data_IF_846447351936
#
_entry.id   IF_846447351936
#
_cell.length_a   1.000
_cell.length_b   1.000
_cell.length_c   1.000
_cell.angle_alpha   90.00
_cell.angle_beta   90.00
_cell.angle_gamma   90.00
#
_symmetry.space_group_name_H-M   'P 1'
#
loop_
_entity.id
_entity.type
_entity.pdbx_description
1 polymer ?
#
# COMPACT_ATOMS: atom_id res chain seq x y z
N UNK A 1 13.11 1.89 67.82
CA UNK A 1 12.90 1.33 65.77
C UNK A 1 11.39 1.54 65.56
N UNK A 2 11.63 2.50 64.94
CA UNK A 2 9.91 2.71 64.17
C UNK A 2 9.63 2.38 63.01
N UNK A 3 9.16 1.38 62.90
CA UNK A 3 8.94 1.22 61.62
C UNK A 3 8.34 1.87 60.37
N UNK A 4 8.60 2.38 59.20
CA UNK A 4 8.07 3.08 58.30
C UNK A 4 7.29 2.53 57.78
N UNK A 5 5.74 2.43 57.94
CA UNK A 5 4.82 2.26 57.01
C UNK A 5 4.47 2.21 55.45
N UNK A 6 5.18 1.97 54.50
CA UNK A 6 4.34 2.29 53.05
C UNK A 6 3.39 2.26 52.73
N UNK A 7 3.41 3.64 52.11
CA UNK A 7 1.69 4.20 51.90
C UNK A 7 1.03 3.06 50.16
N UNK A 8 0.09 2.39 50.36
CA UNK A 8 -0.79 1.59 49.42
C UNK A 8 -0.87 2.49 48.10
N UNK A 9 0.07 1.83 47.37
CA UNK A 9 -0.19 1.99 45.48
C UNK A 9 -1.36 2.30 44.90
N UNK A 10 -2.31 3.11 44.49
CA UNK A 10 -3.50 3.34 43.96
C UNK A 10 -2.64 2.80 42.77
N UNK A 11 -2.97 1.63 42.58
CA UNK A 11 -3.18 1.03 40.76
C UNK A 11 -4.04 1.73 40.11
N UNK A 12 -3.54 2.55 39.32
CA UNK A 12 -4.20 3.52 37.86
C UNK A 12 -5.15 1.87 37.28
N UNK A 13 -6.23 2.27 36.82
CA UNK A 13 -7.24 1.30 36.06
C UNK A 13 -5.77 1.20 35.09
N UNK A 14 -6.69 -0.21 34.19
CA UNK A 14 -5.91 -0.55 33.23
C UNK A 14 -6.48 0.54 32.01
N UNK A 15 -5.85 1.46 31.37
CA UNK A 15 -6.16 1.48 30.05
C UNK A 15 -7.55 1.29 29.09
N UNK A 16 -8.39 1.58 29.03
CA UNK A 16 -9.69 1.42 28.47
C UNK A 16 -9.04 0.27 27.19
N UNK A 17 -9.66 -0.29 26.60
CA UNK A 17 -9.49 -0.85 25.39
C UNK A 17 -10.00 -0.21 24.32
N UNK A 18 -9.09 0.19 23.21
CA UNK A 18 -8.86 1.04 22.26
C UNK A 18 -11.04 0.69 21.39
N UNK A 19 -11.41 1.81 21.06
CA UNK A 19 -12.87 1.56 20.96
C UNK A 19 -12.81 0.38 19.36
N UNK A 20 -14.05 -0.31 19.32
CA UNK A 20 -13.60 -1.61 18.76
C UNK A 20 -14.54 -0.92 17.37
N UNK A 21 -13.69 -0.22 16.52
CA UNK A 21 -14.12 0.06 15.27
C UNK A 21 -13.64 -0.95 14.33
N UNK A 22 -14.92 -1.00 12.68
CA UNK A 22 -14.20 -2.36 11.85
C UNK A 22 -13.16 -1.96 11.29
N UNK A 23 -12.11 -0.74 11.44
CA UNK A 23 -10.80 -0.85 10.83
C UNK A 23 -9.81 -1.44 11.74
N UNK A 24 -10.09 -1.62 13.08
CA UNK A 24 -9.38 -1.93 14.12
C UNK A 24 -9.22 -3.74 14.04
N UNK A 25 -10.92 -4.07 13.79
CA UNK A 25 -11.29 -5.36 13.70
C UNK A 25 -10.65 -5.78 12.41
N UNK A 26 -10.49 -5.54 11.28
CA UNK A 26 -9.86 -6.17 10.12
C UNK A 26 -8.04 -6.35 10.27
N UNK A 27 -7.47 -4.99 10.90
CA UNK A 27 -6.40 -4.74 11.10
C UNK A 27 -5.78 -5.81 11.98
N UNK A 28 -6.60 -6.38 13.36
CA UNK A 28 -6.53 -7.12 14.61
C UNK A 28 -6.60 -8.97 13.22
N UNK A 29 -7.68 -8.90 12.77
CA UNK A 29 -8.24 -10.01 12.29
C UNK A 29 -7.30 -10.24 10.76
N UNK A 30 -6.55 -9.51 10.01
CA UNK A 30 -5.42 -9.91 8.75
C UNK A 30 -3.94 -9.54 9.37
N UNK A 31 -3.29 -9.22 10.90
CA UNK A 31 -2.33 -9.25 11.36
C UNK A 31 -1.03 -10.09 10.90
N UNK A 32 -1.46 -11.22 10.93
CA UNK A 32 0.01 -12.36 10.62
C UNK A 32 -0.04 -12.52 9.48
N UNK A 33 -1.00 -12.68 8.92
CA UNK A 33 -1.29 -12.30 6.59
C UNK A 33 -0.60 -11.43 6.29
N UNK A 34 -0.86 -10.14 6.66
CA UNK A 34 -0.42 -8.73 6.24
C UNK A 34 0.88 -8.94 6.44
N UNK A 35 1.68 -9.72 7.52
CA UNK A 35 3.19 -9.84 8.12
C UNK A 35 3.40 -10.35 7.00
N UNK A 36 3.22 -11.75 6.46
CA UNK A 36 3.48 -12.39 5.75
C UNK A 36 3.43 -11.91 4.24
N UNK A 37 2.67 -11.20 3.46
CA UNK A 37 2.60 -10.39 2.63
C UNK A 37 3.74 -9.29 2.51
N UNK A 38 4.00 -8.62 3.61
CA UNK A 38 4.76 -7.58 3.68
C UNK A 38 6.42 -8.20 3.48
N UNK A 39 6.28 -9.13 4.12
CA UNK A 39 7.50 -9.94 4.11
C UNK A 39 7.87 -10.36 2.53
N UNK A 40 6.93 -10.89 1.96
CA UNK A 40 7.17 -11.52 0.33
C UNK A 40 7.48 -10.58 -0.31
N UNK A 41 6.56 -9.10 -0.31
CA UNK A 41 6.94 -7.86 -1.02
C UNK A 41 7.99 -7.31 -0.38
N UNK A 42 8.57 -6.71 0.16
CA UNK A 42 9.69 -6.01 0.54
C UNK A 42 11.07 -6.83 0.21
N UNK A 43 11.01 -8.26 0.34
CA UNK A 43 12.13 -9.06 -0.50
C UNK A 43 11.82 -9.24 -1.91
N UNK A 44 11.14 -9.48 -2.70
CA UNK A 44 10.97 -9.42 -4.02
C UNK A 44 11.38 -8.24 -4.78
N UNK A 45 10.73 -6.54 -4.31
CA UNK A 45 11.25 -5.58 -4.76
C UNK A 45 12.32 -5.35 -5.04
N UNK A 46 13.59 -5.52 -4.34
CA UNK A 46 14.73 -5.17 -5.10
C UNK A 46 15.20 -6.19 -6.25
N UNK A 47 14.61 -7.03 -6.45
CA UNK A 47 14.48 -8.26 -7.26
C UNK A 47 14.33 -7.40 -8.76
N UNK A 48 13.11 -7.06 -8.55
CA UNK A 48 12.75 -6.06 -9.51
C UNK A 48 13.25 -4.85 -10.36
N UNK A 49 14.31 -4.42 -9.48
CA UNK A 49 14.85 -2.82 -9.35
C UNK A 49 16.50 -2.87 -9.62
N UNK A 50 17.27 -2.36 -10.17
CA UNK A 50 18.83 -2.21 -10.29
C UNK A 50 19.33 -2.16 -9.01
N UNK A 51 20.80 -2.54 -8.81
CA UNK A 51 21.47 -3.53 -9.49
C UNK A 51 20.99 -4.54 -10.57
N UNK A 52 20.03 -5.33 -9.80
CA UNK A 52 19.21 -6.84 -9.83
C UNK A 52 18.90 -7.09 -11.36
N UNK A 53 18.04 -6.42 -11.47
CA UNK A 53 17.33 -6.30 -12.76
C UNK A 53 17.59 -5.18 -13.59
N UNK A 54 18.00 -5.11 -14.72
CA UNK A 54 18.29 -4.66 -16.08
C UNK A 54 17.61 -3.86 -16.59
N UNK A 55 16.26 -4.64 -16.54
CA UNK A 55 14.92 -4.00 -17.29
C UNK A 55 13.65 -3.81 -16.35
N UNK A 56 12.53 -3.20 -16.57
CA UNK A 56 11.41 -3.08 -15.82
C UNK A 56 10.36 -4.22 -16.04
N UNK A 57 11.15 -4.85 -16.37
CA UNK A 57 10.16 -5.92 -17.02
C UNK A 57 9.10 -7.18 -15.97
N UNK A 58 10.23 -7.34 -14.78
CA UNK A 58 10.35 -8.14 -13.69
C UNK A 58 9.20 -7.24 -12.78
N UNK A 59 9.07 -6.09 -12.69
CA UNK A 59 7.85 -4.82 -12.21
C UNK A 59 7.09 -5.13 -12.86
N UNK A 60 7.08 -4.96 -14.03
CA UNK A 60 6.02 -4.87 -15.27
C UNK A 60 4.64 -5.84 -14.91
N UNK A 61 5.22 -7.34 -14.95
CA UNK A 61 4.59 -7.95 -14.52
C UNK A 61 3.96 -8.16 -13.69
N UNK A 62 4.65 -7.75 -11.91
CA UNK A 62 3.43 -7.45 -10.91
C UNK A 62 2.63 -6.45 -10.85
N UNK A 63 3.00 -5.04 -11.71
CA UNK A 63 2.21 -4.43 -11.30
C UNK A 63 1.06 -4.36 -12.56
N UNK A 64 1.14 -4.87 -13.67
CA UNK A 64 0.17 -6.08 -14.35
C UNK A 64 -0.87 -6.68 -13.49
N UNK A 65 -0.80 -7.82 -12.49
CA UNK A 65 -0.81 -8.86 -12.01
C UNK A 65 -1.96 -7.80 -10.93
N UNK A 66 -1.06 -6.93 -10.27
CA UNK A 66 -2.21 -6.69 -8.79
C UNK A 66 -2.61 -5.49 -9.55
N UNK A 67 -2.64 -4.66 -10.89
CA UNK A 67 -3.40 -3.80 -11.53
C UNK A 67 -4.80 -4.38 -11.62
N UNK A 68 -5.07 -5.00 -11.79
CA UNK A 68 -6.37 -5.98 -11.90
C UNK A 68 -7.34 -6.05 -11.22
N UNK A 69 -6.56 -6.82 -10.30
CA UNK A 69 -7.66 -6.55 -8.65
C UNK A 69 -7.96 -5.07 -8.85
N UNK A 70 -7.46 -3.76 -8.52
CA UNK A 70 -8.08 -2.69 -8.91
C UNK A 70 -8.68 -2.45 -9.62
N UNK A 71 -8.57 -3.11 -11.32
CA UNK A 71 -9.83 -2.73 -12.52
C UNK A 71 -10.80 -3.60 -11.52
N UNK A 72 -10.69 -4.83 -11.12
CA UNK A 72 -12.31 -5.73 -11.18
C UNK A 72 -12.79 -4.46 -10.03
N UNK A 73 -12.03 -4.70 -9.06
CA UNK A 73 -13.45 -4.34 -7.92
C UNK A 73 -13.48 -2.51 -7.87
N UNK A 74 -13.05 -1.51 -8.18
CA UNK A 74 -13.16 -0.27 -8.85
C UNK A 74 -14.22 -0.74 -9.92
N UNK A 75 -14.47 -1.57 -10.92
CA UNK A 75 -15.65 -1.09 -11.89
C UNK A 75 -16.47 -2.45 -11.46
N UNK A 76 -16.61 -3.17 -9.78
CA UNK A 76 -18.06 -3.62 -9.14
C UNK A 76 -18.46 -2.66 -8.49
N UNK A 77 -17.77 -1.33 -8.03
CA UNK A 77 -18.13 -0.38 -7.26
C UNK A 77 -18.71 0.61 -7.94
N UNK A 78 -18.04 1.13 -9.20
CA UNK A 78 -18.70 1.93 -10.15
C UNK A 78 -20.41 1.35 -10.81
N UNK A 79 -20.28 0.05 -10.57
CA UNK A 79 -21.62 -0.44 -11.26
C UNK A 79 -22.52 0.08 -10.10
N UNK A 80 -22.17 -0.13 -9.01
CA UNK A 80 -22.92 -0.24 -7.67
C UNK A 80 -23.40 1.38 -7.13
N UNK A 81 -22.47 2.14 -8.24
CA UNK A 81 -22.41 3.90 -8.10
C UNK A 81 -23.86 4.34 -9.20
N UNK A 82 -23.34 3.57 -10.41
CA UNK A 82 -24.43 3.85 -11.43
C UNK A 82 -25.86 2.84 -11.32
N UNK A 83 -26.11 2.10 -10.31
CA UNK A 83 -27.43 1.71 -9.83
C UNK A 83 -28.11 2.18 -9.10
N UNK A 84 -26.93 2.94 -7.85
CA UNK A 84 -27.43 3.75 -6.97
C UNK A 84 -28.19 5.14 -7.56
N UNK A 85 -27.71 6.00 -8.86
CA UNK A 85 -28.22 7.06 -9.22
C UNK A 85 -29.28 6.81 -9.68
N UNK A 86 -29.34 5.38 -10.08
CA UNK A 86 -30.40 5.22 -10.86
C UNK A 86 -32.05 4.52 -10.13
N UNK A 87 -31.67 4.18 -9.07
CA UNK A 87 -32.64 3.94 -8.22
C UNK A 87 -33.52 5.19 -7.37
N UNK A 88 -34.74 5.78 -8.09
CA UNK A 88 -35.19 7.12 -7.26
C UNK A 88 -36.65 6.33 -6.68
N UNK A 89 -36.29 5.69 -5.56
CA UNK A 89 -37.51 5.29 -4.38
C UNK A 89 -36.62 5.76 -3.23
N UNK A 90 -38.08 6.13 -2.41
CA UNK A 90 -37.71 6.24 -1.11
C UNK A 90 -38.25 4.87 -0.32
N UNK A 91 -37.21 3.92 -0.27
CA UNK A 91 -37.07 2.54 -0.04
C UNK A 91 -36.44 3.16 1.36
N UNK A 92 -37.24 2.80 2.96
CA UNK A 92 -36.41 2.29 4.26
C UNK A 92 -35.70 1.51 4.80
N UNK A 93 -35.91 0.36 3.53
CA UNK A 93 -34.78 -0.76 3.53
C UNK A 93 -33.52 -0.71 4.26
N UNK A 94 -32.38 -1.65 5.02
CA UNK A 94 -31.41 -1.94 5.06
C UNK A 94 -30.18 -1.51 4.09
N UNK A 95 -30.93 -2.52 3.27
CA UNK A 95 -30.00 -1.98 1.37
C UNK A 95 -30.02 -0.86 0.89
N UNK A 96 -31.55 -0.24 1.21
CA UNK A 96 -31.68 1.56 0.25
C UNK A 96 -30.81 2.18 1.29
N UNK A 97 -30.53 2.23 2.68
CA UNK A 97 -29.05 2.89 3.15
C UNK A 97 -27.95 2.40 2.81
N UNK A 98 -27.60 1.50 2.95
CA UNK A 98 -26.39 0.58 2.82
C UNK A 98 -25.53 1.09 1.53
N UNK A 99 -26.37 1.13 0.34
CA UNK A 99 -25.66 1.24 -0.75
C UNK A 99 -25.39 2.57 -1.63
N UNK A 100 -26.33 3.92 -1.06
CA UNK A 100 -25.53 5.21 -1.18
C UNK A 100 -24.93 5.56 -0.01
N UNK A 101 -24.69 4.54 1.32
CA UNK A 101 -23.17 4.99 1.92
C UNK A 101 -22.33 4.46 1.10
N UNK A 102 -22.03 3.11 1.00
CA UNK A 102 -20.86 2.90 -0.12
C UNK A 102 -20.61 3.23 -1.34
N UNK A 103 -21.45 4.42 -2.18
CA UNK A 103 -21.54 4.94 -3.23
C UNK A 103 -20.67 6.27 -2.78
N UNK A 104 -21.08 7.12 -1.56
CA UNK A 104 -20.23 8.36 -1.22
C UNK A 104 -19.03 7.73 -0.06
N UNK A 105 -18.58 6.65 -0.31
CA UNK A 105 -17.19 5.79 0.58
C UNK A 105 -16.39 6.68 0.04
N UNK A 106 -16.59 6.56 -1.37
CA UNK A 106 -15.38 7.15 -2.19
C UNK A 106 -14.65 8.39 -2.45
N UNK A 107 -13.89 9.07 -1.70
CA UNK A 107 -13.39 9.82 -1.85
C UNK A 107 -12.72 10.21 -3.34
N UNK A 108 -12.78 12.05 -3.79
CA UNK A 108 -12.35 12.45 -4.92
C UNK A 108 -10.73 11.69 -4.75
N UNK A 109 -10.32 12.02 -5.98
CA UNK A 109 -8.76 11.11 -6.13
C UNK A 109 -8.46 9.59 -5.40
N UNK A 110 -9.26 8.93 -5.13
CA UNK A 110 -9.40 7.27 -4.53
C UNK A 110 -8.91 6.59 -5.69
N UNK A 111 -9.60 6.63 -6.66
CA UNK A 111 -9.70 5.61 -7.78
C UNK A 111 -8.25 5.46 -8.80
N UNK A 112 -7.35 3.93 -8.48
CA UNK A 112 -6.30 4.11 -9.40
C UNK A 112 -6.41 3.40 -10.82
N UNK A 113 -7.30 2.70 -11.59
CA UNK A 113 -7.97 2.20 -12.50
C UNK A 113 -6.85 3.12 -13.54
N UNK A 114 -7.38 3.93 -13.80
CA UNK A 114 -6.69 4.95 -15.25
C UNK A 114 -5.41 4.93 -15.15
N UNK A 115 -4.24 5.27 -13.54
CA UNK A 115 -3.19 5.27 -13.34
C UNK A 115 -1.95 3.93 -13.71
N UNK A 116 -3.08 3.17 -13.19
CA UNK A 116 -2.46 1.92 -13.75
C UNK A 116 -2.72 1.01 -15.26
N UNK A 117 -3.54 1.74 -15.87
CA UNK A 117 -3.36 1.70 -17.49
C UNK A 117 -2.70 2.08 -18.07
N UNK A 118 -2.06 3.19 -17.43
CA UNK A 118 -1.29 4.00 -18.25
C UNK A 118 -0.19 4.11 -17.92
N UNK A 119 0.41 2.89 -16.66
CA UNK A 119 1.16 2.55 -16.54
C UNK A 119 1.73 1.31 -16.95
N UNK A 120 0.73 0.34 -17.01
CA UNK A 120 1.13 -0.58 -18.03
C UNK A 120 1.15 -0.44 -19.18
N UNK A 121 0.36 0.16 -20.09
CA UNK A 121 0.72 0.65 -21.13
C UNK A 121 1.82 1.51 -21.83
N UNK A 122 2.59 2.34 -21.04
CA UNK A 122 3.75 2.49 -20.99
C UNK A 122 4.84 1.61 -21.17
N UNK A 123 4.81 0.77 -19.88
CA UNK A 123 5.79 -0.35 -19.43
C UNK A 123 5.57 -1.67 -20.79
N UNK A 124 4.70 -1.74 -21.19
CA UNK A 124 4.55 -2.39 -22.60
C UNK A 124 5.58 -2.09 -23.64
N UNK A 125 4.63 -0.43 -23.84
CA UNK A 125 6.16 -0.14 -24.84
C UNK A 125 7.02 0.06 -24.81
N UNK A 126 7.71 0.28 -23.44
CA UNK A 126 9.28 -0.13 -22.65
C UNK A 126 10.05 -0.70 -22.88
N UNK A 127 9.15 -2.03 -22.91
CA UNK A 127 9.77 -3.27 -22.45
C UNK A 127 9.60 -4.40 -23.99
N UNK A 128 8.87 -3.69 -24.95
CA UNK A 128 8.19 -4.30 -25.83
C UNK A 128 7.43 -6.21 -25.79
N UNK A 129 7.07 -5.95 -24.50
CA UNK A 129 6.62 -7.33 -24.19
C UNK A 129 5.28 -6.48 -24.07
N UNK A 130 4.11 -7.71 -24.45
CA UNK A 130 2.30 -7.76 -23.94
C UNK A 130 2.48 -9.03 -22.41
N UNK A 131 2.60 -8.24 -21.64
CA UNK A 131 2.32 -8.30 -20.39
C UNK A 131 0.73 -9.42 -20.16
N UNK A 132 -0.30 -9.33 -21.26
CA UNK A 132 -1.26 -10.33 -21.14
C UNK A 132 -0.99 -12.13 -21.50
N UNK A 133 0.23 -12.13 -21.72
CA UNK A 133 0.51 -13.03 -22.68
C UNK A 133 1.40 -14.35 -21.77
N UNK A 134 1.47 -14.57 -20.48
CA UNK A 134 1.37 -14.92 -18.76
C UNK A 134 0.09 -15.15 -18.63
N UNK A 135 -0.72 -16.01 -18.57
CA UNK A 135 -1.92 -16.65 -17.93
C UNK A 135 -1.35 -16.51 -16.47
N UNK A 136 -2.44 -16.20 -15.38
CA UNK A 136 -2.21 -16.04 -13.95
C UNK A 136 -3.73 -16.81 -13.61
N UNK A 137 -3.79 -17.88 -13.06
CA UNK A 137 -4.96 -18.88 -13.18
C UNK A 137 -5.32 -18.23 -11.73
N UNK A 138 -4.48 -18.02 -10.75
CA UNK A 138 -4.90 -17.66 -9.38
C UNK A 138 -5.39 -16.47 -9.31
N UNK A 139 -4.74 -15.51 -10.46
CA UNK A 139 -5.75 -14.30 -10.31
C UNK A 139 -6.59 -14.32 -11.32
N UNK A 140 -7.54 -14.96 -12.32
CA UNK A 140 -8.51 -15.41 -12.73
C UNK A 140 -9.09 -15.59 -12.00
N UNK A 141 -9.40 -16.81 -10.74
CA UNK A 141 -10.10 -17.42 -9.84
C UNK A 141 -10.56 -16.16 -8.95
N UNK A 142 -9.46 -15.53 -8.85
CA UNK A 142 -9.93 -14.20 -7.30
C UNK A 142 -10.34 -13.25 -8.23
N UNK A 143 -10.54 -12.95 -9.13
CA UNK A 143 -11.22 -11.70 -10.04
C UNK A 143 -12.39 -12.36 -10.41
N UNK A 144 -12.63 -13.39 -10.40
CA UNK A 144 -14.07 -13.98 -10.28
C UNK A 144 -14.88 -14.18 -8.94
N UNK A 145 -13.50 -14.58 -7.87
CA UNK A 145 -14.78 -14.35 -6.58
C UNK A 145 -14.92 -12.49 -6.53
N UNK A 146 -14.39 -11.67 -7.10
CA UNK A 146 -14.52 -10.62 -6.39
C UNK A 146 -15.86 -9.80 -7.08
N UNK A 147 -16.32 -10.29 -8.68
CA UNK A 147 -17.39 -9.81 -9.06
C UNK A 147 -18.42 -10.35 -8.60
N UNK A 148 -18.24 -11.79 -7.78
CA UNK A 148 -19.54 -12.94 -7.45
C UNK A 148 -19.93 -11.98 -6.25
N UNK A 149 -18.48 -11.98 -4.92
CA UNK A 149 -18.96 -11.50 -4.02
C UNK A 149 -20.05 -10.21 -3.70
N UNK A 150 -18.68 -9.44 -4.16
CA UNK A 150 -19.35 -7.89 -4.63
C UNK A 150 -20.74 -7.71 -5.14
N UNK A 151 -21.33 -8.64 -5.64
CA UNK A 151 -22.40 -8.09 -6.49
C UNK A 151 -23.49 -9.09 -5.14
N UNK A 152 -22.82 -10.50 -4.54
CA UNK A 152 -23.97 -10.86 -3.54
C UNK A 152 -23.77 -10.29 -2.07
N UNK A 153 -23.12 -9.57 -1.62
CA UNK A 153 -22.50 -8.84 -0.46
C UNK A 153 -21.65 -7.75 -0.92
N UNK A 154 -23.01 -6.45 -1.24
CA UNK A 154 -21.64 -5.02 -1.50
C UNK A 154 -20.91 -4.51 -0.58
N UNK A 155 -21.24 -4.65 0.92
CA UNK A 155 -20.15 -4.24 1.69
C UNK A 155 -18.84 -5.23 1.86
N UNK A 156 -18.93 -5.72 1.20
CA UNK A 156 -17.38 -6.25 0.99
C UNK A 156 -16.50 -5.99 -0.06
N UNK A 157 -16.90 -4.72 -0.55
CA UNK A 157 -16.19 -3.48 -1.27
C UNK A 157 -15.48 -2.96 -0.61
N UNK A 158 -15.67 -2.71 1.13
CA UNK A 158 -14.94 -1.88 2.43
C UNK A 158 -13.45 -2.62 2.45
N UNK A 159 -13.74 -4.34 2.21
CA UNK A 159 -12.37 -4.71 2.35
C UNK A 159 -11.28 -4.37 1.62
N UNK A 160 -11.83 -4.25 0.30
CA UNK A 160 -11.21 -4.36 -1.13
C UNK A 160 -10.59 -2.61 -0.86
N UNK A 161 -11.28 -2.34 -0.33
CA UNK A 161 -10.93 -0.87 -0.40
C UNK A 161 -9.65 -0.34 0.87
N UNK A 162 -10.21 -0.84 1.97
CA UNK A 162 -9.33 -0.83 2.93
C UNK A 162 -8.05 -1.34 2.93
N UNK A 163 -7.69 -2.99 2.17
CA UNK A 163 -6.33 -3.65 1.84
C UNK A 163 -5.60 -2.90 1.02
N UNK A 164 -6.40 -2.77 -0.27
CA UNK A 164 -5.81 -2.41 -1.22
C UNK A 164 -5.49 -1.11 -1.24
N UNK A 165 -5.76 0.58 -0.61
CA UNK A 165 -5.83 1.31 -0.71
C UNK A 165 -4.68 1.40 0.54
N UNK A 166 -5.28 1.16 1.59
CA UNK A 166 -4.31 1.56 3.11
C UNK A 166 -2.93 1.25 2.49
N UNK A 167 -2.70 -0.21 1.65
CA UNK A 167 -1.50 -0.56 1.94
C UNK A 167 -0.41 0.53 0.85
N UNK A 168 -0.88 0.88 0.02
CA UNK A 168 -0.06 2.19 -0.94
C UNK A 168 -0.48 3.54 -0.84
N UNK A 169 -0.79 3.89 0.00
CA UNK A 169 -1.17 4.90 1.52
C UNK A 169 -0.07 5.06 2.38
N UNK A 170 0.27 3.92 2.87
CA UNK A 170 1.48 3.79 3.98
C UNK A 170 2.46 3.32 3.40
N UNK A 171 2.43 1.51 2.97
CA UNK A 171 4.20 1.31 2.13
C UNK A 171 4.36 1.40 1.40
N UNK A 172 2.98 2.30 0.20
CA UNK A 172 3.28 2.83 -1.03
C UNK A 172 4.48 3.74 -1.45
N UNK A 173 4.82 4.06 -0.58
CA UNK A 173 5.39 5.77 0.07
C UNK A 173 7.14 4.93 -0.38
N UNK A 174 7.00 4.17 0.53
CA UNK A 174 8.95 2.93 0.61
C UNK A 174 8.61 2.80 -0.72
N UNK A 175 7.77 1.68 -1.45
CA UNK A 175 8.03 1.19 -2.47
C UNK A 175 7.98 2.30 -3.71
N UNK A 176 7.52 3.27 -4.08
CA UNK A 176 7.95 4.84 -4.44
C UNK A 176 9.36 4.89 -4.70
N UNK A 177 9.48 5.23 -2.99
CA UNK A 177 10.62 5.44 -2.87
C UNK A 177 11.71 4.44 -3.44
N UNK A 178 11.43 3.06 -3.58
CA UNK A 178 12.53 2.52 -4.59
C UNK A 178 12.48 2.69 -5.41
N UNK A 179 11.51 2.70 -5.81
CA UNK A 179 11.19 3.16 -7.60
C UNK A 179 11.60 3.85 -8.79
N UNK A 180 11.73 5.10 -7.46
CA UNK A 180 12.44 6.67 -7.80
C UNK A 180 14.37 6.32 -7.98
N UNK A 181 14.56 5.74 -7.14
CA UNK A 181 16.54 5.19 -7.02
C UNK A 181 16.93 4.49 -8.15
N UNK A 182 15.87 3.37 -8.77
CA UNK A 182 16.65 2.97 -10.11
C UNK A 182 16.79 3.88 -11.00
N UNK A 183 16.10 5.34 -11.08
CA UNK A 183 16.81 6.03 -12.09
C UNK A 183 16.05 6.30 -13.65
N UNK A 184 15.84 6.86 -13.66
CA UNK A 184 15.76 7.69 -15.34
C UNK A 184 15.17 6.40 -16.27
N UNK A 185 16.74 6.35 -16.35
CA UNK A 185 16.69 4.94 -17.93
C UNK A 185 16.56 3.99 -17.60
N UNK A 186 15.96 3.46 -16.41
CA UNK A 186 15.65 2.24 -15.85
C UNK A 186 14.23 1.93 -16.69
N UNK A 187 13.56 3.02 -16.39
CA UNK A 187 12.35 3.63 -16.89
C UNK A 187 12.21 3.76 -18.89
N UNK A 188 13.55 3.75 -19.08
CA UNK A 188 13.41 3.79 -20.54
C UNK A 188 13.58 4.94 -21.09
N UNK A 189 13.67 6.03 -20.03
CA UNK A 189 13.88 7.93 -20.45
C UNK A 189 15.77 7.48 -20.84
N UNK A 190 16.06 7.91 -22.26
CA UNK A 190 16.80 7.47 -22.86
C UNK A 190 17.85 9.05 -22.95
N UNK A 191 16.78 9.86 -23.42
CA UNK A 191 17.28 11.41 -23.76
C UNK A 191 17.29 12.05 -22.90
N UNK A 192 18.08 13.42 -23.28
CA UNK A 192 18.19 14.32 -21.82
C UNK A 192 16.94 15.25 -21.81
N UNK A 193 16.10 15.42 -22.81
CA UNK A 193 14.65 15.99 -22.52
C UNK A 193 13.53 15.09 -21.53
N UNK A 194 13.63 13.61 -21.74
CA UNK A 194 13.11 12.80 -21.58
C UNK A 194 13.44 12.70 -20.19
N UNK A 195 14.72 12.98 -19.63
CA UNK A 195 15.03 13.24 -18.18
C UNK A 195 14.23 14.06 -17.32
N UNK A 196 14.18 15.20 -18.17
CA UNK A 196 13.92 16.83 -18.00
C UNK A 196 12.42 16.31 -17.80
N UNK A 197 11.77 15.67 -18.46
CA UNK A 197 10.23 15.92 -18.69
C UNK A 197 9.47 14.15 -17.98
N UNK A 198 10.74 13.65 -17.59
CA UNK A 198 10.64 12.66 -16.13
C UNK A 198 10.15 13.30 -14.72
N UNK A 199 10.67 14.17 -14.70
CA UNK A 199 10.51 15.22 -13.79
C UNK A 199 9.31 16.01 -13.56
N UNK A 200 8.67 16.00 -14.88
CA UNK A 200 7.55 17.29 -14.68
C UNK A 200 6.84 17.47 -13.63
N UNK A 201 7.06 18.64 -12.80
CA UNK A 201 6.08 18.74 -11.73
C UNK A 201 6.24 17.75 -10.62
N UNK A 202 7.32 17.48 -10.12
CA UNK A 202 7.60 16.25 -9.12
C UNK A 202 6.36 15.43 -8.79
N UNK A 203 5.53 15.15 -10.13
CA UNK A 203 4.08 13.79 -9.82
C UNK A 203 4.35 12.89 -11.11
N UNK A 204 4.60 13.18 -12.10
CA UNK A 204 4.54 12.04 -13.27
C UNK A 204 5.57 10.95 -13.61
N UNK A 205 5.08 10.12 -13.03
CA UNK A 205 6.19 8.93 -12.67
C UNK A 205 6.09 7.89 -14.31
N UNK A 206 5.91 7.77 -15.66
CA UNK A 206 5.17 6.77 -15.90
C UNK A 206 5.86 5.07 -15.84
N UNK A 207 5.06 4.29 -15.43
CA UNK A 207 5.18 2.93 -15.67
C UNK A 207 5.04 2.70 -13.73
N UNK A 208 5.08 3.46 -13.14
CA UNK A 208 4.60 3.13 -11.51
C UNK A 208 3.69 4.38 -10.83
N UNK A 209 2.78 5.48 -11.08
CA UNK A 209 2.23 6.45 -10.92
C UNK A 209 0.41 5.61 -9.98
N UNK A 210 0.34 4.42 -9.93
CA UNK A 210 0.17 3.95 -8.77
C UNK A 210 0.47 4.23 -7.44
N UNK A 211 1.64 4.34 -7.29
CA UNK A 211 1.73 4.76 -5.83
C UNK A 211 1.81 6.44 -5.97
N UNK A 212 1.75 7.16 -7.01
CA UNK A 212 1.96 8.77 -7.08
C UNK A 212 0.35 9.55 -6.85
N UNK A 213 -0.02 10.05 -5.86
CA UNK A 213 -0.87 10.88 -5.70
C UNK A 213 -0.83 12.20 -5.78
N UNK A 214 -1.75 12.81 -6.76
CA UNK A 214 -1.98 14.56 -6.66
C UNK A 214 -2.28 15.46 -5.39
N UNK A 215 -1.63 16.26 -5.27
CA UNK A 215 -1.43 17.90 -4.67
C UNK A 215 -0.15 17.32 -3.81
N UNK A 216 -0.35 18.24 -2.66
CA UNK A 216 0.44 18.64 -1.82
C UNK A 216 0.68 17.38 -0.52
N UNK A 217 -0.41 16.85 -0.48
CA UNK A 217 -0.41 15.92 0.63
C UNK A 217 -0.35 14.59 0.40
N UNK A 218 0.10 13.96 -0.63
CA UNK A 218 0.37 12.86 -1.12
C UNK A 218 -0.34 11.84 -0.80
N UNK A 219 -2.00 11.96 -0.65
CA UNK A 219 -2.63 11.05 -0.37
C UNK A 219 -3.32 10.92 0.86
N UNK A 220 -2.55 11.86 1.48
CA UNK A 220 -2.94 11.01 3.30
C UNK A 220 -4.45 11.94 3.69
N UNK A 221 -4.53 13.13 2.73
CA UNK A 221 -6.29 13.54 2.72
C UNK A 221 -6.91 12.57 2.18
N UNK A 222 -6.86 11.94 1.04
CA UNK A 222 -7.30 11.32 0.68
C UNK A 222 -7.73 10.00 1.44
N UNK A 223 -6.94 9.57 1.89
CA UNK A 223 -6.95 8.48 2.74
C UNK A 223 -7.68 9.04 4.38
N UNK A 224 -7.66 10.47 4.85
CA UNK A 224 -8.38 10.55 6.26
C UNK A 224 -9.88 11.23 5.59
N UNK A 225 -10.21 11.11 4.65
CA UNK A 225 -11.62 11.65 3.71
C UNK A 225 -12.16 9.79 3.69
N UNK A 226 -11.38 9.27 3.51
CA UNK A 226 -12.47 7.71 3.25
C UNK A 226 -12.51 7.03 4.93
N UNK A 227 -11.20 7.16 5.65
CA UNK A 227 -11.44 7.51 7.15
C UNK A 227 -12.78 7.93 8.03
N UNK A 228 -12.69 9.17 7.62
CA UNK A 228 -14.32 9.86 8.49
C UNK A 228 -15.49 9.13 7.71
N UNK A 229 -15.58 8.78 6.31
CA UNK A 229 -16.50 8.16 5.75
C UNK A 229 -17.10 7.24 6.49
N UNK A 230 -16.15 6.35 6.40
CA UNK A 230 -15.74 4.52 7.08
C UNK A 230 -16.75 5.04 8.32
N UNK A 231 -16.57 5.88 9.68
CA UNK A 231 -17.28 5.85 10.80
C UNK A 231 -18.28 5.38 10.57
N UNK A 232 -19.25 5.79 10.02
CA UNK A 232 -20.49 5.90 9.36
C UNK A 232 -21.04 4.13 9.54
N UNK A 233 -20.04 3.36 9.26
CA UNK A 233 -19.73 1.73 8.95
C UNK A 233 -20.68 1.65 10.52
N UNK A 234 -20.19 1.85 11.59
CA UNK A 234 -20.38 1.67 13.03
C UNK A 234 -21.58 1.44 13.61
N UNK A 235 -22.76 2.62 12.77
CA UNK A 235 -24.11 2.70 12.68
C UNK A 235 -24.87 1.86 11.88
N UNK A 236 -24.54 1.54 10.83
CA UNK A 236 -25.11 1.18 9.65
C UNK A 236 -24.61 -0.49 9.41
N UNK A 237 -23.43 -0.76 9.50
CA UNK A 237 -23.31 -2.75 9.17
C UNK A 237 -23.89 -3.32 9.94
N UNK A 238 -24.73 -4.50 9.94
CA UNK A 238 -24.98 -5.10 11.01
C UNK A 238 -23.47 -6.08 11.24
N UNK A 239 -23.54 -6.79 12.68
CA UNK A 239 -22.73 -7.90 13.04
C UNK A 239 -22.43 -8.98 11.82
N UNK A 240 -23.27 -9.34 11.19
CA UNK A 240 -22.81 -10.00 10.14
C UNK A 240 -22.43 -9.47 9.00
N UNK A 241 -22.54 -8.49 8.38
CA UNK A 241 -22.03 -8.14 7.32
C UNK A 241 -20.48 -7.38 7.97
N UNK A 242 -20.16 -7.33 9.33
CA UNK A 242 -18.94 -6.52 9.59
C UNK A 242 -18.22 -8.12 9.70
N UNK A 243 -18.77 -9.05 9.58
CA UNK A 243 -18.04 -10.51 9.81
C UNK A 243 -17.66 -10.63 8.36
N UNK A 244 -18.60 -10.80 7.71
CA UNK A 244 -18.41 -10.72 6.27
C UNK A 244 -17.35 -10.07 5.39
N UNK A 245 -16.95 -8.73 6.11
CA UNK A 245 -16.05 -8.16 5.54
C UNK A 245 -14.34 -8.33 6.04
N UNK A 246 -14.45 -8.70 7.52
CA UNK A 246 -13.83 -9.78 8.13
C UNK A 246 -12.93 -10.37 7.23
N UNK A 247 -13.96 -12.37 7.19
CA UNK A 247 -13.68 -12.74 6.57
C UNK A 247 -12.93 -12.15 5.02
N UNK A 248 -13.63 -11.32 4.41
CA UNK A 248 -13.11 -11.15 2.93
C UNK A 248 -11.97 -10.62 3.09
N UNK A 249 -11.33 -9.52 3.68
CA UNK A 249 -10.23 -9.13 4.53
C UNK A 249 -9.19 -10.09 4.58
N UNK A 250 -9.59 -11.31 5.02
CA UNK A 250 -8.51 -12.30 5.43
C UNK A 250 -8.14 -12.73 4.24
N UNK A 251 -9.36 -13.18 3.12
CA UNK A 251 -9.10 -13.89 1.91
C UNK A 251 -8.05 -13.24 1.06
N UNK A 252 -8.47 -11.65 1.02
CA UNK A 252 -7.62 -10.91 0.09
C UNK A 252 -6.90 -10.99 0.03
N UNK A 253 -5.68 -10.96 1.25
CA UNK A 253 -4.52 -10.90 1.81
C UNK A 253 -4.11 -12.35 1.67
N UNK A 254 -4.67 -13.75 1.84
CA UNK A 254 -4.74 -15.03 1.49
C UNK A 254 -4.15 -14.97 -0.40
N UNK A 255 -5.34 -14.68 -1.32
CA UNK A 255 -4.90 -14.42 -2.37
C UNK A 255 -3.77 -13.83 -3.05
N UNK A 256 -3.64 -12.38 -2.44
CA UNK A 256 -2.13 -11.73 -2.90
C UNK A 256 -1.24 -12.73 -2.37
N UNK A 257 -1.02 -13.42 -1.17
CA UNK A 257 0.06 -13.89 -1.02
C UNK A 257 0.64 -15.03 -2.57
N UNK A 258 -0.97 -16.11 -2.36
CA UNK A 258 -0.85 -16.65 -3.65
C UNK A 258 -0.41 -16.40 -4.83
N UNK A 259 -0.85 -15.14 -5.55
CA UNK A 259 -0.47 -14.96 -6.39
C UNK A 259 0.90 -13.86 -6.41
N UNK A 260 1.57 -13.58 -5.43
CA UNK A 260 3.04 -13.79 -5.42
C UNK A 260 3.33 -14.84 -5.72
N UNK A 261 3.34 -15.89 -4.66
CA UNK A 261 4.11 -17.36 -4.97
C UNK A 261 3.43 -17.80 -6.28
N UNK A 262 2.60 -17.75 -6.98
CA UNK A 262 2.32 -17.88 -8.33
C UNK A 262 3.38 -17.21 -9.33
N UNK A 263 3.35 -15.90 -9.31
CA UNK A 263 3.99 -14.84 -9.86
C UNK A 263 6.04 -15.42 -9.51
N UNK A 264 6.76 -15.62 -8.52
CA UNK A 264 7.76 -16.63 -8.59
C UNK A 264 8.04 -17.31 -9.15
N UNK A 265 7.11 -18.44 -9.11
CA UNK A 265 6.67 -19.72 -9.52
C UNK A 265 7.26 -19.54 -11.67
N UNK A 266 5.95 -18.38 -12.17
CA UNK A 266 6.04 -18.17 -13.54
C UNK A 266 7.06 -17.52 -13.93
N UNK A 267 7.79 -16.46 -13.31
CA UNK A 267 8.99 -16.10 -13.49
C UNK A 267 10.21 -16.05 -13.38
N UNK A 268 9.99 -17.28 -12.71
CA UNK A 268 11.58 -18.26 -12.02
C UNK A 268 12.17 -17.50 -11.19
N UNK A 269 11.80 -16.82 -10.12
CA UNK A 269 12.64 -15.89 -9.10
C UNK A 269 13.42 -16.75 -8.71
N UNK A 270 14.75 -16.27 -8.34
CA UNK A 270 15.70 -16.65 -7.72
C UNK A 270 15.64 -16.44 -6.27
N UNK A 271 14.56 -17.65 -5.87
CA UNK A 271 14.73 -17.43 -4.27
C UNK A 271 15.65 -17.82 -3.40
N UNK A 272 16.67 -18.63 -3.96
CA UNK A 272 17.74 -18.15 -2.95
C UNK A 272 18.74 -17.08 -3.02
N UNK A 273 18.88 -16.16 -4.03
CA UNK A 273 19.30 -14.98 -4.25
C UNK A 273 18.55 -13.93 -2.90
N UNK A 274 16.71 -14.46 -2.88
CA UNK A 274 16.10 -13.21 -1.95
C UNK A 274 16.46 -14.07 -0.55
N UNK A 275 16.62 -14.89 0.10
CA UNK A 275 17.63 -15.42 1.12
C UNK A 275 18.46 -15.28 1.25
N UNK A 276 19.63 -15.00 0.59
CA UNK A 276 20.77 -14.42 0.58
C UNK A 276 20.95 -13.12 0.90
N UNK A 277 20.08 -12.10 0.39
CA UNK A 277 20.01 -10.98 0.68
C UNK A 277 19.13 -10.36 1.45
N UNK A 278 18.29 -11.06 2.23
CA UNK A 278 17.42 -11.29 3.64
C UNK A 278 18.43 -11.58 4.98
N UNK A 279 19.20 -12.38 4.59
CA UNK A 279 20.33 -13.01 5.69
C UNK A 279 21.41 -11.66 5.94
N UNK A 280 21.83 -11.07 4.44
CA UNK A 280 23.10 -10.18 4.68
C UNK A 280 22.24 -8.92 5.32
N UNK A 281 21.55 -8.39 5.18
CA UNK A 281 20.68 -7.59 5.80
C UNK A 281 20.43 -8.02 7.39
N UNK A 282 19.83 -8.85 7.66
CA UNK A 282 19.28 -9.56 8.61
C UNK A 282 20.82 -9.35 10.06
N UNK A 283 22.21 -9.31 8.96
CA UNK A 283 23.65 -9.53 9.82
C UNK A 283 23.76 -8.35 10.14
N UNK A 284 23.50 -7.19 9.32
CA UNK A 284 24.41 -5.79 9.26
C UNK A 284 23.41 -4.87 10.17
N UNK A 285 22.45 -5.43 11.06
CA UNK A 285 21.47 -4.13 11.78
C UNK A 285 21.08 -4.66 13.02
N UNK A 286 21.65 -4.14 14.32
CA UNK A 286 21.36 -3.30 15.21
C UNK A 286 22.17 -2.75 15.93
N UNK A 287 22.18 -1.67 16.02
CA UNK A 287 22.83 -0.50 16.78
C UNK A 287 21.69 1.05 16.83
N UNK A 288 21.41 1.03 17.80
CA UNK A 288 20.48 2.71 18.58
C UNK A 288 20.99 3.36 18.05
N UNK A 289 20.90 4.54 17.29
CA UNK A 289 21.55 6.17 17.17
C UNK A 289 19.67 7.04 17.39
N UNK A 290 19.38 7.35 18.23
CA UNK A 290 18.35 8.80 18.03
C UNK A 290 18.32 9.69 17.22
N UNK A 291 18.05 10.27 16.31
CA UNK A 291 17.84 11.32 15.42
C UNK A 291 16.74 11.92 15.88
N UNK A 292 16.38 13.18 16.29
CA UNK A 292 15.60 14.26 16.39
C UNK A 292 15.65 14.80 14.75
N UNK A 293 14.34 15.31 14.43
CA UNK A 293 13.75 15.35 12.89
C UNK A 293 14.52 17.06 13.09
N UNK A 294 15.23 17.19 11.94
CA UNK A 294 15.57 18.46 11.23
C UNK A 294 14.87 18.93 9.55
N UNK A 295 13.85 19.89 9.73
CA UNK A 295 13.17 20.13 8.64
C UNK A 295 13.97 20.90 8.10
N UNK A 296 13.44 20.29 6.47
CA UNK A 296 14.84 20.74 5.54
C UNK A 296 13.98 22.36 4.42
N UNK A 297 14.28 22.85 4.66
CA UNK A 297 14.42 24.14 3.82
C UNK A 297 14.98 23.85 2.49
N UNK A 298 14.30 24.67 1.63
CA UNK A 298 14.74 24.69 -0.08
C UNK A 298 16.17 25.04 -0.33
N UNK A 299 17.31 24.64 -0.53
CA UNK A 299 18.38 25.47 -1.12
C UNK A 299 17.59 26.44 -2.46
N UNK A 300 18.51 27.82 -2.03
CA UNK A 300 18.32 29.20 -2.73
C UNK A 300 20.63 29.45 -2.85
N UNK A 301 20.19 28.97 -4.25
CA UNK A 301 22.08 29.30 -5.34
C UNK A 301 22.87 28.57 -5.04
N UNK A 302 23.54 28.35 -6.25
CA UNK A 302 24.73 27.65 -6.04
C UNK A 302 25.91 28.25 -6.23
N UNK A 303 27.15 28.07 -5.79
CA UNK A 303 28.91 28.04 -5.83
C UNK A 303 29.45 26.96 -5.22
N UNK A 304 30.28 26.61 -6.29
CA UNK A 304 31.17 25.86 -5.84
C UNK A 304 31.69 25.11 -4.73
N UNK A 305 32.05 23.78 -4.44
CA UNK A 305 33.04 23.61 -3.58
C UNK A 305 33.33 22.10 -4.42
N UNK A 306 34.66 21.89 -5.04
CA UNK A 306 35.34 20.33 -5.55
C UNK A 306 35.76 20.10 -4.54
N UNK A 307 34.93 18.72 -4.20
CA UNK A 307 36.12 17.91 -3.06
C UNK A 307 35.00 16.14 -3.46
N UNK A 308 35.45 15.08 -3.86
CA UNK A 308 35.11 13.92 -3.28
C UNK A 308 34.87 13.22 -2.19
N UNK A 309 33.64 12.65 -1.28
CA UNK A 309 34.02 12.17 -0.39
C UNK A 309 33.51 10.35 -0.44
N UNK A 310 34.07 9.21 -0.17
CA UNK A 310 33.54 8.47 0.46
C UNK A 310 32.49 8.07 0.93
N UNK A 311 32.05 7.06 -0.34
CA UNK A 311 30.78 6.31 -0.23
C UNK A 311 30.02 5.40 0.53
N UNK A 312 30.97 4.69 1.55
CA UNK A 312 30.80 3.45 2.14
C UNK A 312 29.98 4.09 3.49
N UNK A 313 30.49 5.16 3.95
CA UNK A 313 29.56 5.61 5.23
C UNK A 313 28.13 5.74 5.42
N UNK A 314 27.56 6.52 4.10
CA UNK A 314 26.21 6.81 4.03
C UNK A 314 25.28 5.86 3.60
N UNK A 315 25.79 5.19 2.62
CA UNK A 315 25.02 3.79 3.09
C UNK A 315 24.35 3.16 3.48
N UNK A 316 25.20 2.97 4.67
CA UNK A 316 24.73 2.43 5.94
C UNK A 316 24.12 2.72 7.02
N UNK A 317 23.73 4.41 6.79
CA UNK A 317 22.33 5.14 7.64
C UNK A 317 21.16 4.95 7.08
N UNK A 318 21.18 4.71 5.68
CA UNK A 318 20.09 4.57 5.06
C UNK A 318 19.70 3.59 5.04
N UNK A 319 20.50 2.49 5.20
CA UNK A 319 19.81 1.49 5.88
C UNK A 319 19.10 0.91 6.65
N UNK A 320 19.72 1.94 7.93
CA UNK A 320 19.21 1.62 9.66
C UNK A 320 17.63 2.11 9.35
N UNK A 321 17.64 3.21 8.50
CA UNK A 321 16.07 4.19 8.65
C UNK A 321 15.20 3.29 7.64
N UNK A 322 15.64 2.76 6.73
CA UNK A 322 14.64 1.39 6.12
C UNK A 322 14.11 0.62 7.49
N UNK A 323 14.58 -0.09 7.79
CA UNK A 323 13.59 -1.07 8.67
C UNK A 323 12.92 -0.60 9.97
N UNK A 324 13.48 0.74 10.58
CA UNK A 324 12.72 1.46 11.36
C UNK A 324 11.45 1.72 10.57
N UNK A 325 11.78 2.66 9.55
CA UNK A 325 9.85 2.85 8.41
C UNK A 325 9.53 2.02 8.10
N UNK A 326 9.90 0.41 7.87
CA UNK A 326 8.78 -0.74 7.43
C UNK A 326 7.98 -0.86 8.57
N UNK A 327 8.95 -1.39 9.79
CA UNK A 327 8.11 -1.08 11.06
C UNK A 327 7.50 0.14 11.86
N UNK A 328 8.13 0.65 11.65
CA UNK A 328 7.17 2.37 11.94
C UNK A 328 5.88 2.14 11.04
N UNK A 329 5.65 1.90 9.57
CA UNK A 329 4.30 2.03 9.11
C UNK A 329 3.68 0.77 9.56
N UNK A 330 4.25 -0.50 9.87
CA UNK A 330 3.23 -1.67 9.92
C UNK A 330 2.69 -1.22 11.32
N UNK A 331 3.28 -0.72 12.59
CA UNK A 331 3.02 -0.01 13.72
C UNK A 331 1.94 1.01 13.40
N UNK A 332 2.26 2.34 11.91
CA UNK A 332 1.09 3.41 12.01
C UNK A 332 -0.30 2.61 11.31
N UNK A 333 0.05 1.59 10.78
CA UNK A 333 -0.93 0.75 10.09
C UNK A 333 -1.61 0.20 11.35
N UNK A 334 -0.98 -0.42 11.72
CA UNK A 334 -1.67 -1.28 13.01
C UNK A 334 -2.51 -0.18 14.26
N UNK A 335 -2.12 1.25 14.41
CA UNK A 335 -2.20 1.44 15.72
C UNK A 335 -3.09 2.69 15.24
N UNK A 336 -3.34 3.13 14.18
CA UNK A 336 -3.12 4.70 14.05
C UNK A 336 -2.27 5.86 14.14
N UNK A 337 -2.47 6.69 13.94
CA UNK A 337 -1.73 7.99 14.11
C UNK A 337 -1.76 8.06 16.09
N UNK A 338 -0.84 8.00 16.49
CA UNK A 338 -0.51 8.20 17.94
C UNK A 338 -0.33 9.37 18.27
N UNK A 339 -0.07 10.53 17.32
CA UNK A 339 0.32 12.17 17.71
C UNK A 339 -1.25 12.61 17.34
N UNK A 340 -1.93 12.60 18.40
CA UNK A 340 -2.97 13.69 19.07
C UNK A 340 -3.11 13.36 20.31
N UNK A 341 -2.95 13.76 21.14
CA UNK A 341 -3.34 13.40 22.31
C UNK A 341 -2.72 14.42 23.69
#
# INVERSE_FOLDING_TARGET
MASLQTPPQLLSPPPSPAPQNLSTEINTATRSVHTRLNKLIVSRVPLALPPIAKSPELYAHGINTFGDIYLVFENCWRALIADVDKSQGDDSTHSAKLRPWLSQLVPPGLWRSDAIKKDVEYLETTIGVDLEIISNEQLRAFTEHIYRQTREKPHVLVAYAWIMYMAIFSGGRWIREQLTNAGPEFWGAHNQADKTDYWVHGTLRPGFTLFCFSGTRDGEDIKADFKIRLEKAEELLTERERQDIIDEAQFIFEQCVAIVESLDSQLMTDLELVKSLASREAKHGTSHVKTTPTRAALPENVAQLTAEPKSAGLIRAIMVAFFAFAFYQSYRWQYGDVEDA
#
